data_IF_233169604824
#
_entry.id   IF_233169604824
#
_cell.length_a   1.000
_cell.length_b   1.000
_cell.length_c   1.000
_cell.angle_alpha   90.00
_cell.angle_beta   90.00
_cell.angle_gamma   90.00
#
_symmetry.space_group_name_H-M   'P 1'
#
loop_
_entity.id
_entity.type
_entity.pdbx_description
1 polymer ?
#
# COMPACT_ATOMS: atom_id res chain seq x y z
N UNK A 1 11.40 -17.20 6.44
CA UNK A 1 12.41 -16.31 7.42
C UNK A 1 13.56 -15.20 6.86
N UNK A 2 14.37 -15.61 6.52
CA UNK A 2 15.93 -14.82 5.72
C UNK A 2 15.03 -13.78 5.03
N UNK A 3 13.72 -14.18 4.31
CA UNK A 3 13.33 -12.98 3.29
C UNK A 3 13.13 -11.96 4.19
N UNK A 4 11.68 -11.88 5.07
CA UNK A 4 11.42 -10.76 5.81
C UNK A 4 12.14 -10.41 6.58
N UNK A 5 13.52 -11.05 7.11
CA UNK A 5 14.44 -10.46 8.07
C UNK A 5 15.66 -9.19 7.17
N UNK A 6 15.40 -9.24 5.36
CA UNK A 6 16.48 -8.37 4.62
C UNK A 6 15.85 -7.64 4.32
N UNK A 7 13.80 -7.62 4.25
CA UNK A 7 12.81 -6.70 4.06
C UNK A 7 12.88 -5.83 5.20
N UNK A 8 13.29 -5.47 6.22
CA UNK A 8 13.62 -5.12 7.71
C UNK A 8 14.31 -4.39 7.74
N UNK A 9 13.65 -3.15 7.83
CA UNK A 9 14.68 -1.50 8.31
C UNK A 9 15.17 -1.59 9.07
N UNK A 10 16.39 -1.14 9.37
CA UNK A 10 17.39 -0.86 10.83
C UNK A 10 16.66 -0.52 11.66
N UNK A 11 16.34 0.86 11.63
CA UNK A 11 15.38 1.91 12.07
C UNK A 11 14.00 1.83 12.56
N UNK A 12 13.26 1.10 11.34
CA UNK A 12 11.28 1.38 11.57
C UNK A 12 11.00 0.11 11.23
N UNK A 13 10.23 -0.25 12.13
CA UNK A 13 9.24 -1.99 12.42
C UNK A 13 8.78 -1.66 11.34
N UNK A 14 8.73 -1.73 9.73
CA UNK A 14 8.51 -1.99 8.47
C UNK A 14 8.42 -3.13 8.17
N UNK A 15 8.55 -4.39 8.86
CA UNK A 15 8.12 -5.89 8.67
C UNK A 15 7.98 -6.48 10.07
N UNK A 16 6.87 -6.91 10.02
CA UNK A 16 6.39 -7.81 11.39
C UNK A 16 5.69 -9.14 10.89
N UNK A 17 6.32 -10.18 12.02
CA UNK A 17 5.98 -11.35 10.86
C UNK A 17 5.99 -12.38 12.04
N UNK A 18 4.98 -13.51 12.54
CA UNK A 18 5.26 -14.75 13.10
C UNK A 18 5.30 -16.06 12.55
N UNK A 19 5.25 -17.05 13.26
CA UNK A 19 5.15 -18.56 12.56
C UNK A 19 4.53 -19.21 13.55
N UNK A 20 3.42 -19.80 13.53
CA UNK A 20 2.20 -19.93 13.65
C UNK A 20 1.28 -21.39 13.12
N UNK A 21 1.14 -22.66 13.29
CA UNK A 21 0.91 -23.78 12.89
C UNK A 21 0.98 -24.05 11.83
N UNK A 22 2.57 -24.04 11.31
CA UNK A 22 3.04 -24.14 9.90
C UNK A 22 2.84 -23.17 8.96
N UNK A 23 2.74 -21.75 9.42
CA UNK A 23 1.92 -21.03 8.40
C UNK A 23 2.93 -19.50 8.80
N UNK A 24 2.83 -18.84 7.87
CA UNK A 24 4.21 -17.58 8.38
C UNK A 24 3.22 -16.24 7.83
N UNK A 25 2.53 -15.61 9.15
CA UNK A 25 1.93 -14.74 9.18
C UNK A 25 2.24 -13.00 9.11
N UNK A 26 2.39 -12.24 8.39
CA UNK A 26 3.55 -10.54 7.99
C UNK A 26 2.41 -10.10 7.75
N UNK A 27 3.50 -8.86 8.15
CA UNK A 27 2.38 -7.10 7.79
C UNK A 27 3.46 -6.42 7.49
N UNK A 28 3.43 -5.87 6.60
CA UNK A 28 4.60 -4.96 5.48
C UNK A 28 4.11 -3.42 5.95
N UNK A 29 4.78 -2.59 6.53
CA UNK A 29 4.06 -1.21 6.16
C UNK A 29 4.72 -0.39 5.18
N UNK A 30 3.59 0.50 4.61
CA UNK A 30 4.42 0.76 3.80
C UNK A 30 3.26 2.61 3.58
N UNK A 31 3.88 3.51 3.96
CA UNK A 31 3.50 5.29 4.40
C UNK A 31 2.27 4.86 4.99
N UNK A 32 1.21 5.80 4.59
CA UNK A 32 -0.41 4.87 5.22
C UNK A 32 -0.90 3.70 4.87
N UNK A 33 -0.43 2.64 4.31
CA UNK A 33 -0.71 1.56 4.18
C UNK A 33 -0.12 0.34 4.70
N UNK A 34 -0.93 -0.49 5.65
CA UNK A 34 -0.33 -1.88 5.54
C UNK A 34 -0.54 -2.96 4.62
N UNK A 35 0.16 -3.77 4.40
CA UNK A 35 0.21 -5.28 3.07
C UNK A 35 0.08 -6.54 4.60
N UNK A 36 -0.66 -7.18 4.38
CA UNK A 36 -1.36 -8.30 5.21
C UNK A 36 -1.01 -9.47 4.61
N UNK A 37 -0.34 -10.76 5.02
CA UNK A 37 0.12 -11.54 4.09
C UNK A 37 0.07 -12.85 5.40
N UNK A 38 -0.40 -14.03 4.40
CA UNK A 38 0.27 -15.51 4.81
C UNK A 38 1.04 -16.60 3.77
N UNK A 39 2.19 -16.96 3.92
CA UNK A 39 2.47 -17.82 3.53
C UNK A 39 2.60 -19.37 3.97
N UNK A 40 2.47 -20.66 3.56
CA UNK A 40 2.54 -21.78 3.52
C UNK A 40 3.32 -22.33 2.70
N UNK A 41 3.74 -23.67 3.20
CA UNK A 41 4.31 -24.72 2.52
C UNK A 41 3.69 -24.56 0.80
N UNK A 42 2.52 -24.19 0.55
CA UNK A 42 1.99 -24.29 -0.65
C UNK A 42 2.07 -23.04 -1.78
N UNK A 43 1.64 -21.91 -0.75
CA UNK A 43 1.06 -20.89 -1.24
C UNK A 43 1.59 -19.66 -0.80
N UNK A 44 1.67 -18.47 -1.01
CA UNK A 44 2.03 -17.13 -0.45
C UNK A 44 0.84 -16.05 -0.91
N UNK A 45 -0.06 -15.47 -0.36
CA UNK A 45 -1.16 -14.76 -0.19
C UNK A 45 -1.08 -13.10 0.79
N UNK A 46 -1.21 -12.23 -0.35
CA UNK A 46 -0.93 -10.83 0.15
C UNK A 46 -1.97 -10.24 -0.12
N UNK A 47 -2.68 -8.86 0.45
CA UNK A 47 -3.16 -8.11 0.45
C UNK A 47 -2.91 -6.98 1.27
N UNK A 48 -3.18 -5.72 0.40
CA UNK A 48 -3.62 -4.55 1.40
C UNK A 48 -4.96 -3.76 0.95
N UNK A 49 -5.64 -3.75 1.38
CA UNK A 49 -6.99 -2.72 1.58
C UNK A 49 -6.93 -1.10 1.61
N UNK A 50 -7.32 -0.78 -0.05
CA UNK A 50 -6.91 0.41 -0.13
C UNK A 50 -7.94 1.16 0.65
N UNK A 51 -9.44 1.08 -0.20
CA UNK A 51 -10.89 1.75 0.52
C UNK A 51 -11.93 0.89 0.79
N UNK A 52 -13.21 1.16 1.21
CA UNK A 52 -14.38 0.36 1.37
C UNK A 52 -14.99 1.59 0.42
N UNK A 53 -16.47 0.61 0.07
CA UNK A 53 -17.86 1.56 -0.85
C UNK A 53 -18.41 0.62 -0.33
N UNK A 54 -19.73 1.73 -0.15
CA UNK A 54 -21.14 1.24 0.29
C UNK A 54 -21.88 0.90 -1.22
N UNK A 55 -21.64 2.00 -2.34
CA UNK A 55 -22.19 1.58 -3.66
C UNK A 55 -20.85 1.46 -4.61
N UNK A 56 -21.48 0.46 -5.71
CA UNK A 56 -20.65 0.36 -6.76
C UNK A 56 -20.72 1.43 -7.50
N UNK A 57 -19.98 1.97 -7.98
CA UNK A 57 -20.11 2.64 -9.74
C UNK A 57 -19.39 2.38 -11.14
N UNK A 58 -20.34 2.55 -11.79
CA UNK A 58 -19.24 1.87 -13.06
C UNK A 58 -17.67 3.03 -13.29
N UNK A 59 -18.22 4.11 -13.36
CA UNK A 59 -17.08 4.68 -13.48
C UNK A 59 -15.45 4.33 -12.60
N UNK A 60 -15.76 4.57 -11.49
CA UNK A 60 -15.11 4.11 -10.98
C UNK A 60 -14.12 2.39 -10.85
N UNK A 61 -15.49 1.52 -11.08
CA UNK A 61 -14.76 0.19 -11.47
C UNK A 61 -13.52 0.07 -12.48
N UNK A 62 -14.48 1.04 -13.66
CA UNK A 62 -13.34 0.92 -14.99
C UNK A 62 -12.18 1.55 -14.46
N UNK A 63 -12.00 2.72 -13.76
CA UNK A 63 -10.70 2.72 -13.22
C UNK A 63 -9.98 1.89 -12.27
N UNK A 64 -10.61 0.98 -11.55
CA UNK A 64 -9.45 -0.15 -10.86
C UNK A 64 -9.50 -1.13 -12.12
N UNK A 65 -10.44 -1.41 -13.42
CA UNK A 65 -9.74 -2.13 -14.10
C UNK A 65 -8.64 -1.69 -15.22
N UNK A 66 -8.46 -0.42 -15.20
CA UNK A 66 -7.06 0.39 -16.05
C UNK A 66 -6.06 0.49 -15.69
N UNK A 67 -6.22 0.05 -13.58
CA UNK A 67 -4.76 0.35 -13.34
C UNK A 67 -4.85 -1.51 -13.12
N UNK A 68 -5.62 -2.23 -13.14
CA UNK A 68 -5.32 -4.01 -13.52
C UNK A 68 -4.50 -3.49 -14.64
N UNK A 69 -4.54 -3.15 -15.61
CA UNK A 69 -3.73 -3.57 -16.98
C UNK A 69 -2.31 -2.86 -17.08
N UNK A 70 -2.17 -2.09 -16.29
CA UNK A 70 -0.98 -1.79 -15.80
C UNK A 70 0.16 -2.38 -14.84
N UNK A 71 -0.44 -3.25 -13.66
CA UNK A 71 -0.07 -3.78 -12.66
C UNK A 71 0.57 -5.23 -12.94
N UNK A 72 1.49 -5.29 -12.92
CA UNK A 72 2.64 -6.67 -13.44
C UNK A 72 1.73 -7.72 -12.65
N UNK A 73 2.28 -7.91 -11.24
CA UNK A 73 2.36 -8.80 -9.97
C UNK A 73 0.54 -9.02 -9.75
N UNK A 74 0.35 -7.96 -8.77
CA UNK A 74 -0.39 -7.72 -8.00
C UNK A 74 -2.12 -7.27 -9.12
N UNK A 75 -3.25 -7.26 -8.50
CA UNK A 75 -3.77 -6.97 -8.75
C UNK A 75 -5.46 -6.04 -7.93
N UNK A 76 -5.73 -5.24 -8.63
CA UNK A 76 -7.14 -4.78 -7.55
C UNK A 76 -8.44 -6.24 -7.58
N UNK A 77 -9.16 -5.89 -6.44
CA UNK A 77 -9.62 -6.70 -6.17
C UNK A 77 -11.05 -6.54 -5.07
N UNK A 78 -11.87 -6.69 -5.10
CA UNK A 78 -13.79 -6.67 -4.54
C UNK A 78 -13.77 -7.43 -3.85
N UNK A 79 -13.83 -7.41 -2.29
CA UNK A 79 -14.45 -8.13 -1.42
C UNK A 79 -15.50 -8.19 -1.01
N UNK A 80 -16.55 -9.40 -1.02
CA UNK A 80 -18.36 -9.55 -0.44
C UNK A 80 -18.41 -8.21 0.14
N UNK A 81 -17.51 -7.94 1.28
CA UNK A 81 -18.11 -6.76 1.92
C UNK A 81 -17.63 -5.24 1.74
N UNK A 82 -17.32 -5.27 -0.09
CA UNK A 82 -17.10 -4.00 -0.53
C UNK A 82 -15.69 -3.35 -0.12
N UNK A 83 -15.13 -4.17 0.24
CA UNK A 83 -13.72 -3.77 0.29
C UNK A 83 -12.71 -3.63 -1.05
N UNK A 84 -12.05 -2.32 -1.21
CA UNK A 84 -11.30 -2.68 -2.41
C UNK A 84 -9.61 -2.68 -1.68
N UNK A 85 -9.08 -4.29 -2.38
CA UNK A 85 -7.72 -4.06 -2.01
C UNK A 85 -6.72 -4.48 -2.78
N UNK A 86 -5.59 -4.20 -3.25
CA UNK A 86 -4.52 -4.89 -3.99
C UNK A 86 -4.31 -6.52 -3.47
N UNK A 87 -4.38 -7.16 -4.33
CA UNK A 87 -4.08 -8.71 -3.66
C UNK A 87 -3.06 -9.35 -4.80
N UNK A 88 -2.00 -10.02 -4.45
CA UNK A 88 -0.66 -10.50 -5.00
C UNK A 88 -0.96 -12.38 -4.25
N UNK A 89 -0.68 -12.77 -5.18
CA UNK A 89 -0.91 -14.35 -4.67
C UNK A 89 0.14 -15.31 -5.23
N UNK A 90 0.39 -16.22 -5.41
CA UNK A 90 1.99 -16.87 -5.86
C UNK A 90 2.13 -18.49 -5.61
N UNK A 91 2.20 -19.51 -6.10
CA UNK A 91 2.37 -21.04 -5.40
C UNK A 91 3.95 -20.79 -5.19
N UNK A 92 4.62 -21.25 -3.70
CA UNK A 92 5.67 -21.37 -3.17
C UNK A 92 6.96 -22.48 -4.37
N UNK A 93 6.17 -22.99 -5.30
CA UNK A 93 7.20 -23.75 -6.80
C UNK A 93 7.38 -22.16 -7.93
N UNK A 94 6.35 -21.97 -8.03
CA UNK A 94 6.23 -20.28 -9.03
C UNK A 94 6.97 -19.38 -8.36
N UNK A 95 7.52 -19.33 -6.66
CA UNK A 95 7.73 -18.26 -5.98
C UNK A 95 9.23 -18.32 -6.33
N UNK A 96 9.74 -17.13 -5.98
CA UNK A 96 11.28 -16.48 -5.87
C UNK A 96 11.44 -15.42 -5.09
N UNK A 97 12.82 -15.09 -4.12
CA UNK A 97 12.66 -14.17 -2.98
C UNK A 97 12.38 -12.64 -4.05
N UNK A 98 13.20 -13.21 -5.39
CA UNK A 98 13.00 -11.81 -6.12
C UNK A 98 11.84 -11.37 -6.74
N UNK A 99 10.82 -12.57 -7.14
CA UNK A 99 9.41 -11.97 -7.30
C UNK A 99 8.88 -11.50 -5.90
N UNK A 100 8.73 -12.29 -5.44
CA UNK A 100 7.83 -12.37 -3.92
C UNK A 100 8.36 -10.91 -3.20
N UNK A 101 9.62 -10.42 -4.08
CA UNK A 101 10.05 -8.44 -3.44
C UNK A 101 9.23 -7.54 -4.10
N UNK A 102 9.52 -7.63 -5.69
CA UNK A 102 8.62 -7.05 -6.52
C UNK A 102 7.33 -6.87 -6.68
N UNK A 103 7.01 -8.25 -6.43
CA UNK A 103 5.30 -8.20 -6.34
C UNK A 103 5.05 -7.35 -4.76
N UNK A 104 5.62 -7.14 -3.63
CA UNK A 104 5.55 -6.53 -2.51
C UNK A 104 5.64 -5.27 -2.20
N UNK A 105 6.76 -4.90 -3.65
CA UNK A 105 6.96 -3.11 -3.74
C UNK A 105 5.96 -3.04 -4.67
N UNK A 106 5.57 -3.68 -5.33
CA UNK A 106 4.46 -3.16 -6.59
C UNK A 106 3.07 -3.12 -5.97
N UNK A 107 2.76 -4.49 -4.76
CA UNK A 107 1.60 -4.28 -3.94
C UNK A 107 2.10 -3.09 -2.88
N UNK A 108 2.94 -2.52 -2.12
CA UNK A 108 2.46 -1.65 -0.89
C UNK A 108 2.27 -0.34 -1.73
N UNK A 109 3.34 0.00 -2.97
CA UNK A 109 3.52 1.41 -3.28
C UNK A 109 2.42 1.19 -4.26
N UNK A 110 1.63 0.90 -4.65
CA UNK A 110 0.31 0.82 -5.44
C UNK A 110 -0.96 1.53 -4.48
N UNK A 111 -0.37 0.34 -3.02
CA UNK A 111 -2.05 0.48 -2.60
C UNK A 111 -1.82 2.17 -1.53
N UNK A 112 -0.43 2.58 -1.31
CA UNK A 112 -0.18 3.89 -0.64
C UNK A 112 -0.54 4.84 -1.44
N UNK A 113 -0.28 5.02 -2.84
CA UNK A 113 -0.16 6.23 -3.61
C UNK A 113 -1.94 6.25 -3.62
N UNK A 114 -2.60 5.16 -3.84
CA UNK A 114 -3.82 4.71 -4.81
C UNK A 114 -4.43 5.45 -3.69
N UNK A 115 -4.66 5.15 -2.49
CA UNK A 115 -5.62 4.98 -1.64
C UNK A 115 -6.16 7.21 -1.21
N UNK A 116 -5.10 7.58 -1.40
CA UNK A 116 -5.39 9.31 -1.31
C UNK A 116 -5.81 10.21 -2.66
N UNK A 117 -5.52 9.33 -4.09
CA UNK A 117 -6.19 9.77 -4.88
C UNK A 117 -7.52 9.09 -5.59
N UNK A 118 -7.88 7.93 -5.10
CA UNK A 118 -9.00 7.08 -5.48
C UNK A 118 -9.95 7.69 -4.29
N UNK A 119 -9.66 8.16 -3.30
CA UNK A 119 -10.77 8.53 -2.27
C UNK A 119 -10.90 10.53 -2.76
N UNK A 120 -10.13 10.75 -3.03
CA UNK A 120 -10.45 11.93 -3.55
C UNK A 120 -11.09 12.32 -4.69
N UNK A 121 -10.37 11.63 -6.02
CA UNK A 121 -11.59 11.17 -7.28
C UNK A 121 -13.04 10.40 -6.95
N UNK A 122 -13.04 9.95 -5.97
CA UNK A 122 -14.36 8.98 -5.93
C UNK A 122 -14.95 9.12 -3.84
N UNK A 123 -15.67 10.45 -3.65
CA UNK A 123 -15.98 10.85 -2.58
C UNK A 123 -16.90 9.79 -1.96
N UNK A 124 -17.19 9.10 -2.33
CA UNK A 124 -18.34 8.01 -1.89
C UNK A 124 -17.04 6.81 -1.15
N UNK A 125 -15.71 6.54 -1.46
CA UNK A 125 -14.78 5.62 -0.81
C UNK A 125 -14.71 6.04 0.43
N UNK A 126 -14.53 5.36 1.52
CA UNK A 126 -13.95 5.73 2.83
C UNK A 126 -12.66 4.83 2.92
N UNK A 127 -11.49 5.57 3.57
CA UNK A 127 -10.14 5.12 3.42
C UNK A 127 -10.74 3.54 4.47
N UNK A 128 -9.45 2.84 4.69
CA UNK A 128 -9.64 1.52 5.85
C UNK A 128 -8.11 1.18 6.24
N UNK A 129 -8.15 0.60 6.96
CA UNK A 129 -7.14 0.08 7.87
C UNK A 129 -5.81 0.88 7.99
N UNK A 130 -6.37 2.38 8.94
CA UNK A 130 -5.83 3.40 8.98
C UNK A 130 -5.17 3.50 10.57
N UNK A 131 -5.86 2.39 12.02
CA UNK A 131 -5.45 2.11 12.93
C UNK A 131 -4.05 2.21 13.41
N UNK A 132 -3.08 2.02 12.80
CA UNK A 132 -1.88 1.95 12.65
C UNK A 132 -1.14 3.53 12.32
N UNK A 133 -1.81 4.17 12.23
CA UNK A 133 -1.46 5.80 11.74
C UNK A 133 -1.34 6.55 13.01
N UNK A 134 0.01 7.03 13.41
CA UNK A 134 -0.18 7.79 14.47
C UNK A 134 -0.14 8.91 14.15
N UNK A 135 -1.10 9.96 14.80
CA UNK A 135 -0.92 11.59 14.59
C UNK A 135 0.53 11.86 14.95
N UNK A 136 1.16 13.36 13.81
CA UNK A 136 2.10 13.23 14.54
C UNK A 136 1.80 14.46 14.94
N UNK A 137 3.32 15.00 16.24
CA UNK A 137 2.64 16.26 16.45
C UNK A 137 2.61 17.41 16.33
N UNK A 138 1.57 18.35 16.78
CA UNK A 138 1.24 19.79 15.69
C UNK A 138 2.44 20.29 15.71
N UNK A 139 3.32 20.27 15.89
CA UNK A 139 4.94 21.09 15.74
C UNK A 139 5.78 20.17 14.87
N UNK A 140 5.35 19.08 14.36
CA UNK A 140 6.18 18.56 13.47
C UNK A 140 5.28 18.55 12.29
N UNK A 141 4.24 18.23 12.70
CA UNK A 141 3.01 19.05 11.14
C UNK A 141 3.23 20.49 10.61
N UNK A 142 3.44 21.54 11.33
CA UNK A 142 4.24 22.62 11.13
C UNK A 142 5.64 22.73 10.75
N UNK A 143 6.72 22.04 10.61
CA UNK A 143 7.90 22.03 10.13
C UNK A 143 7.91 21.19 9.14
N UNK A 144 7.04 20.53 9.12
CA UNK A 144 7.23 20.03 7.53
C UNK A 144 6.14 20.57 6.65
N UNK A 145 5.18 21.02 7.10
CA UNK A 145 4.56 22.27 6.40
C UNK A 145 5.09 23.33 5.50
N UNK A 146 5.86 23.96 6.99
CA UNK A 146 6.84 25.09 6.39
C UNK A 146 7.69 24.67 5.28
N UNK A 147 8.17 23.64 5.20
CA UNK A 147 9.48 23.25 4.83
C UNK A 147 8.76 23.12 3.04
N UNK A 148 7.28 22.30 3.10
CA UNK A 148 6.78 21.88 1.78
C UNK A 148 6.57 23.08 1.05
N UNK A 149 5.80 24.14 1.93
CA UNK A 149 5.37 25.58 1.58
C UNK A 149 6.96 26.77 0.93
N UNK A 150 8.44 26.66 1.88
CA UNK A 150 9.02 26.78 1.30
C UNK A 150 9.84 26.53 -0.41
N UNK A 151 9.91 24.77 -0.17
CA UNK A 151 10.08 24.75 -1.54
C UNK A 151 9.53 24.75 -2.50
N UNK A 152 7.91 25.32 -2.51
CA UNK A 152 7.15 25.73 -3.30
C UNK A 152 7.35 26.79 -3.74
N UNK A 153 7.65 28.13 -3.09
CA UNK A 153 8.02 29.43 -3.13
C UNK A 153 9.09 29.32 -3.70
N UNK A 154 10.64 28.81 -3.65
CA UNK A 154 11.28 29.08 -3.97
C UNK A 154 11.88 28.45 -5.29
N UNK A 155 10.67 27.52 -5.86
CA UNK A 155 10.02 26.72 -6.67
C UNK A 155 9.28 27.64 -8.57
N UNK A 156 8.64 28.78 -7.50
CA UNK A 156 8.16 29.40 -8.11
C UNK A 156 8.99 30.66 -8.42
N UNK A 157 9.64 31.05 -7.42
CA UNK A 157 9.99 32.37 -7.47
C UNK A 157 11.74 32.16 -8.61
N UNK A 158 12.06 30.74 -9.02
CA UNK A 158 12.94 30.45 -10.02
C UNK A 158 12.52 30.48 -10.96
N UNK A 159 11.02 30.06 -11.27
CA UNK A 159 10.19 29.78 -12.98
C UNK A 159 9.94 31.33 -13.27
N UNK A 160 10.00 32.54 -12.34
CA UNK A 160 9.97 33.53 -12.54
C UNK A 160 10.79 34.65 -12.88
N UNK A 161 12.00 33.92 -12.60
CA UNK A 161 12.92 34.94 -12.31
C UNK A 161 14.36 34.25 -13.98
N UNK A 162 13.10 33.59 -14.46
CA UNK A 162 13.94 33.00 -16.16
C UNK A 162 13.18 33.65 -17.00
#
# INVERSE_FOLDING_TARGET
MEFFNYLRDGFEENVIWKEENGKIHFEVFQGSKKATGVADIEKVTIEAKVAQTETLNIGFMRRLMERNFSLRYSRFALDPDNNISIRFDTYVLDGSPYKLYYALKELTTNADKLDDILIDEFRMLKPVDTVHLVDLPMKEKEVKYNYVINQLNAALASMNSG
#
